data_IF_247609036871
#
_entry.id   IF_247609036871
#
_cell.length_a   1.000
_cell.length_b   1.000
_cell.length_c   1.000
_cell.angle_alpha   90.00
_cell.angle_beta   90.00
_cell.angle_gamma   90.00
#
_symmetry.space_group_name_H-M   'P 1'
#
loop_
_entity.id
_entity.type
_entity.pdbx_description
1 polymer ?
#
# COMPACT_ATOMS: atom_id res chain seq x y z
N UNK A 1 5.10 -7.44 12.02
CA UNK A 1 3.37 -7.64 11.51
C UNK A 1 3.48 -7.69 10.01
N UNK A 2 2.40 -8.55 10.13
CA UNK A 2 1.58 -9.04 8.16
C UNK A 2 0.95 -7.32 7.85
N UNK A 3 1.36 -6.47 7.47
CA UNK A 3 0.81 -5.33 6.62
C UNK A 3 -0.39 -5.48 6.10
N UNK A 4 -0.74 -7.03 5.65
CA UNK A 4 -1.87 -7.39 5.12
C UNK A 4 -3.26 -6.93 5.60
N UNK A 5 -4.02 -5.72 4.81
CA UNK A 5 -5.12 -5.38 4.93
C UNK A 5 -5.46 -6.15 4.47
N UNK A 6 -6.61 -6.71 5.60
CA UNK A 6 -7.95 -7.86 4.70
C UNK A 6 -9.01 -7.13 3.45
N UNK A 7 -9.16 -7.45 2.53
CA UNK A 7 -9.86 -6.88 1.87
C UNK A 7 -10.80 -7.63 1.29
N UNK A 8 -11.97 -7.55 1.40
CA UNK A 8 -12.99 -8.59 1.17
C UNK A 8 -12.80 -8.20 -0.53
N UNK A 9 -12.07 -9.04 -0.76
CA UNK A 9 -12.58 -8.97 -2.33
C UNK A 9 -12.80 -10.53 -2.64
N UNK A 10 -14.48 -10.30 -3.38
CA UNK A 10 -14.77 -12.06 -3.27
C UNK A 10 -14.48 -12.42 -4.65
N UNK A 11 -14.11 -11.64 -5.64
CA UNK A 11 -13.33 -12.42 -7.04
C UNK A 11 -12.06 -11.77 -7.57
N UNK A 12 -11.76 -12.33 -8.33
CA UNK A 12 -10.29 -12.31 -8.98
C UNK A 12 -10.64 -11.21 -10.38
N UNK A 13 -9.88 -10.12 -10.43
CA UNK A 13 -10.51 -9.25 -11.29
C UNK A 13 -11.59 -8.47 -11.76
N UNK A 14 -12.25 -7.75 -10.37
CA UNK A 14 -13.45 -6.61 -10.43
C UNK A 14 -12.44 -5.70 -10.05
N UNK A 15 -12.22 -4.61 -10.87
CA UNK A 15 -12.38 -3.52 -10.70
C UNK A 15 -13.45 -3.16 -9.99
N UNK A 16 -13.50 -2.39 -8.65
CA UNK A 16 -15.09 -1.63 -7.79
C UNK A 16 -15.48 -0.21 -7.97
N UNK A 17 -15.40 0.37 -9.45
CA UNK A 17 -15.79 1.24 -9.48
C UNK A 17 -17.28 1.37 -8.74
N UNK A 18 -17.02 2.03 -7.40
CA UNK A 18 -18.73 2.16 -6.29
C UNK A 18 -19.16 3.58 -6.93
N UNK A 19 -20.10 3.85 -7.40
CA UNK A 19 -21.48 5.32 -7.15
C UNK A 19 -22.13 4.83 -6.66
N UNK A 20 -22.19 5.51 -5.38
CA UNK A 20 -23.33 6.02 -4.24
C UNK A 20 -24.08 7.63 -4.79
N UNK A 21 -25.23 6.74 -5.74
CA UNK A 21 -26.09 7.95 -5.74
C UNK A 21 -27.28 7.79 -4.41
N UNK A 22 -27.70 9.04 -3.80
CA UNK A 22 -28.46 8.99 -2.91
C UNK A 22 -29.93 9.88 -3.76
N UNK A 23 -30.67 9.19 -4.52
CA UNK A 23 -31.86 9.52 -4.63
C UNK A 23 -32.95 8.94 -4.45
N UNK A 24 -33.54 8.50 -3.60
CA UNK A 24 -35.29 8.16 -3.17
C UNK A 24 -34.89 6.16 -3.38
N UNK A 25 -35.14 6.07 -1.65
CA UNK A 25 -35.19 4.54 -1.55
C UNK A 25 -34.56 3.49 -2.54
N UNK A 26 -33.50 3.45 -3.47
CA UNK A 26 -32.89 2.20 -3.93
C UNK A 26 -31.62 2.69 -3.96
N UNK A 27 -30.42 1.84 -2.74
CA UNK A 27 -29.28 1.63 -2.80
C UNK A 27 -28.48 1.15 -3.89
N UNK A 28 -28.42 1.80 -5.32
CA UNK A 28 -27.94 0.98 -6.37
C UNK A 28 -26.55 1.51 -6.22
N UNK A 29 -25.37 0.81 -5.78
CA UNK A 29 -24.13 0.50 -6.15
C UNK A 29 -23.94 0.17 -7.62
N UNK A 30 -23.42 1.07 -8.24
CA UNK A 30 -23.33 0.80 -9.73
C UNK A 30 -21.54 0.30 -9.78
N UNK A 31 -21.49 -1.00 -8.59
CA UNK A 31 -20.18 -1.62 -9.43
C UNK A 31 -20.29 -2.76 -10.17
N UNK A 32 -19.50 -1.44 -11.39
CA UNK A 32 -19.83 -1.68 -12.90
C UNK A 32 -18.29 -3.42 -12.11
N UNK A 33 -18.42 -4.31 -12.09
CA UNK A 33 -17.59 -5.03 -12.37
C UNK A 33 -17.30 -5.14 -14.09
N UNK A 34 -15.92 -5.01 -14.24
CA UNK A 34 -15.67 -5.36 -15.79
C UNK A 34 -15.38 -6.43 -15.92
N UNK A 35 -15.85 -7.08 -17.16
CA UNK A 35 -15.92 -8.33 -17.04
C UNK A 35 -14.45 -8.94 -18.12
N UNK A 36 -14.13 -10.08 -17.14
CA UNK A 36 -12.69 -10.90 -17.82
C UNK A 36 -11.81 -11.22 -16.26
N UNK A 37 -11.30 -12.41 -16.60
CA UNK A 37 -10.64 -13.04 -16.00
C UNK A 37 -9.73 -12.83 -17.29
N UNK A 38 -8.79 -12.28 -17.20
CA UNK A 38 -7.72 -12.13 -18.40
C UNK A 38 -7.95 -13.48 -19.35
N UNK A 39 -8.55 -13.82 -20.38
CA UNK A 39 -7.97 -14.68 -21.34
C UNK A 39 -6.49 -14.46 -22.02
N UNK A 40 -5.54 -14.93 -21.12
CA UNK A 40 -4.20 -14.96 -21.39
C UNK A 40 -3.75 -14.65 -23.17
N UNK A 41 -4.73 -15.80 -23.78
CA UNK A 41 -4.78 -15.73 -25.36
C UNK A 41 -4.79 -14.45 -25.69
N UNK A 42 -5.31 -12.92 -25.44
CA UNK A 42 -5.39 -11.78 -26.26
C UNK A 42 -5.05 -10.82 -25.33
N UNK A 43 -3.35 -10.06 -25.48
CA UNK A 43 -2.88 -9.09 -25.11
C UNK A 43 -3.79 -7.79 -25.43
N UNK A 44 -5.04 -7.86 -25.57
CA UNK A 44 -5.67 -6.12 -25.77
C UNK A 44 -6.42 -5.60 -24.66
N UNK A 45 -6.41 -5.90 -23.11
CA UNK A 45 -6.74 -5.13 -22.98
C UNK A 45 -6.43 -3.34 -22.94
N UNK A 46 -7.38 -2.47 -23.75
CA UNK A 46 -7.18 -1.24 -24.39
C UNK A 46 -6.97 -0.55 -22.95
N UNK A 47 -5.26 -0.01 -22.98
CA UNK A 47 -4.75 0.71 -22.03
C UNK A 47 -5.96 1.93 -21.40
N UNK A 48 -6.25 2.11 -22.07
CA UNK A 48 -7.80 3.42 -22.17
C UNK A 48 -9.35 2.61 -21.65
N UNK A 49 -9.24 1.55 -21.49
CA UNK A 49 -10.64 1.11 -21.27
C UNK A 49 -10.84 1.55 -19.44
N UNK A 50 -10.03 1.39 -18.78
CA UNK A 50 -10.21 1.72 -17.32
C UNK A 50 -10.86 3.53 -16.91
N UNK A 51 -9.78 4.18 -17.91
CA UNK A 51 -9.48 5.65 -18.15
C UNK A 51 -10.92 5.92 -18.74
N UNK A 52 -11.57 5.56 -19.80
CA UNK A 52 -12.86 5.72 -20.24
C UNK A 52 -13.85 5.46 -19.80
N UNK A 53 -13.54 4.34 -18.93
CA UNK A 53 -15.39 4.02 -17.88
C UNK A 53 -15.20 5.14 -17.03
N UNK A 54 -13.92 5.67 -16.63
CA UNK A 54 -13.78 6.37 -15.31
C UNK A 54 -14.37 7.70 -15.77
N UNK A 55 -13.98 8.02 -16.84
CA UNK A 55 -14.62 9.12 -17.89
C UNK A 55 -15.85 9.75 -17.99
N UNK A 56 -16.45 8.33 -18.51
CA UNK A 56 -18.36 8.16 -18.54
C UNK A 56 -18.73 8.41 -17.20
N UNK A 57 -18.29 7.69 -16.45
CA UNK A 57 -18.75 7.94 -14.90
C UNK A 57 -18.62 8.93 -14.58
N UNK A 58 -17.33 9.72 -14.41
CA UNK A 58 -17.56 10.91 -13.31
C UNK A 58 -18.07 12.19 -14.39
N UNK A 59 -18.67 12.37 -15.96
CA UNK A 59 -19.37 13.10 -16.44
C UNK A 59 -20.78 13.42 -15.50
N UNK A 60 -20.93 12.79 -14.73
CA UNK A 60 -22.31 12.82 -13.85
C UNK A 60 -21.88 14.37 -12.93
N UNK A 61 -20.75 14.25 -12.40
CA UNK A 61 -19.95 14.93 -11.46
C UNK A 61 -20.50 14.12 -10.08
N UNK A 62 -21.27 13.07 -10.13
CA UNK A 62 -21.80 12.43 -8.80
C UNK A 62 -21.19 11.38 -8.00
N UNK A 63 -19.91 10.97 -8.40
CA UNK A 63 -18.95 10.44 -8.03
C UNK A 63 -18.53 10.40 -6.66
N UNK A 64 -18.66 9.93 -6.09
CA UNK A 64 -18.45 9.44 -4.20
C UNK A 64 -17.03 8.75 -4.23
N UNK A 65 -17.00 7.80 -4.54
CA UNK A 65 -16.25 6.68 -4.54
C UNK A 65 -15.12 5.88 -5.78
N UNK A 66 -13.78 6.27 -5.65
CA UNK A 66 -13.32 5.15 -7.13
C UNK A 66 -12.26 4.10 -6.33
N UNK A 67 -12.55 3.09 -6.61
CA UNK A 67 -11.66 2.26 -6.13
C UNK A 67 -11.13 1.16 -7.95
N UNK A 68 -10.14 1.60 -8.56
CA UNK A 68 -9.58 1.14 -9.39
C UNK A 68 -7.89 -0.06 -8.64
N UNK A 69 -8.57 -1.05 -8.82
CA UNK A 69 -7.47 -2.50 -8.54
C UNK A 69 -6.79 -3.28 -10.00
N UNK A 70 -5.87 -3.57 -10.07
CA UNK A 70 -5.08 -4.33 -11.04
C UNK A 70 -5.78 -3.93 -12.76
N UNK A 71 -5.61 -2.84 -12.79
CA UNK A 71 -6.08 -2.13 -14.02
C UNK A 71 -5.48 -0.78 -14.41
N UNK A 72 -4.78 -1.07 -15.70
CA UNK A 72 -3.65 0.32 -15.70
C UNK A 72 -4.39 1.04 -15.73
N UNK A 73 -3.69 2.22 -15.04
CA UNK A 73 -4.85 3.79 -14.93
C UNK A 73 -3.52 4.78 -14.23
N UNK A 74 -2.39 4.83 -15.51
CA UNK A 74 -1.70 5.83 -15.32
C UNK A 74 -1.33 7.17 -14.63
N UNK A 75 -2.82 7.81 -15.01
CA UNK A 75 -3.12 9.25 -14.81
C UNK A 75 -4.66 8.60 -14.37
N UNK A 76 -5.37 10.16 -13.91
CA UNK A 76 -7.11 9.85 -13.47
C UNK A 76 -6.99 10.66 -14.69
N UNK A 77 -8.48 10.70 -14.96
CA UNK A 77 -9.18 11.59 -16.06
C UNK A 77 -9.40 12.99 -15.65
N UNK A 78 -9.08 13.90 -16.27
CA UNK A 78 -9.08 15.17 -15.72
C UNK A 78 -10.81 15.56 -15.75
N UNK A 79 -11.55 14.38 -16.08
CA UNK A 79 -13.32 14.45 -16.32
C UNK A 79 -13.50 14.77 -14.51
N UNK A 80 -12.75 13.59 -14.41
CA UNK A 80 -13.15 13.10 -12.57
C UNK A 80 -13.19 14.65 -11.31
N UNK A 81 -12.17 15.71 -12.26
CA UNK A 81 -12.13 16.75 -10.94
C UNK A 81 -13.54 18.19 -11.19
N UNK A 82 -14.78 17.00 -12.02
CA UNK A 82 -16.07 17.27 -11.55
C UNK A 82 -16.56 16.79 -10.67
N UNK A 83 -16.46 15.96 -9.88
CA UNK A 83 -16.98 15.17 -9.10
C UNK A 83 -16.24 15.76 -7.53
N UNK A 84 -16.74 16.81 -7.34
CA UNK A 84 -17.05 17.54 -6.13
C UNK A 84 -17.47 16.83 -4.53
N UNK A 85 -18.10 15.63 -4.71
CA UNK A 85 -18.30 14.52 -3.85
C UNK A 85 -17.81 13.76 -3.54
N UNK A 86 -16.36 13.38 -4.18
CA UNK A 86 -15.80 12.07 -3.92
C UNK A 86 -15.17 12.42 -2.79
N UNK A 87 -15.46 11.26 -2.11
CA UNK A 87 -15.13 10.60 -0.39
C UNK A 87 -13.83 9.70 -0.43
N UNK A 88 -14.04 9.00 -1.62
CA UNK A 88 -12.63 7.66 -1.68
C UNK A 88 -12.27 7.25 -2.83
N UNK A 89 -11.18 7.79 -2.67
CA UNK A 89 -9.77 7.46 -3.64
C UNK A 89 -9.13 5.95 -3.21
N UNK A 90 -9.55 5.18 -4.41
CA UNK A 90 -8.50 3.98 -4.05
C UNK A 90 -7.63 3.35 -5.01
N UNK A 91 -6.54 3.81 -5.51
CA UNK A 91 -5.57 3.16 -6.73
C UNK A 91 -4.44 1.87 -6.47
N UNK A 92 -4.96 0.67 -6.56
CA UNK A 92 -3.73 -0.59 -6.04
C UNK A 92 -3.98 -1.20 -7.08
N UNK A 93 -1.90 -1.44 -7.82
CA UNK A 93 -1.61 -1.45 -8.47
C UNK A 93 -1.93 -1.30 -10.15
N UNK A 94 -2.29 -0.12 -9.96
CA UNK A 94 -2.79 0.60 -11.56
C UNK A 94 -1.42 1.02 -12.48
N UNK A 95 -0.14 1.11 -12.12
CA UNK A 95 0.99 1.19 -12.71
C UNK A 95 0.74 3.67 -12.45
N UNK A 96 0.18 3.98 -11.51
CA UNK A 96 -0.43 5.45 -11.48
C UNK A 96 0.81 6.02 -11.54
N UNK A 97 1.20 6.85 -12.48
CA UNK A 97 2.62 7.46 -12.52
C UNK A 97 2.47 8.81 -12.13
N UNK A 98 1.77 9.44 -11.81
CA UNK A 98 1.46 11.12 -11.57
C UNK A 98 -0.08 11.36 -11.18
N UNK A 99 -0.38 11.97 -9.81
CA UNK A 99 -1.46 12.53 -9.46
C UNK A 99 -1.31 14.17 -9.85
N UNK A 100 -2.58 14.76 -10.21
CA UNK A 100 -2.77 15.53 -11.06
C UNK A 100 -2.91 16.96 -9.93
N UNK A 101 -2.71 18.58 -10.00
CA UNK A 101 -2.54 18.91 -8.74
C UNK A 101 -3.95 19.47 -8.56
N UNK A 102 -4.75 19.15 -9.46
CA UNK A 102 -6.01 19.62 -8.73
C UNK A 102 -6.96 18.80 -7.89
N UNK A 103 -6.53 17.44 -7.43
CA UNK A 103 -6.63 16.87 -6.72
C UNK A 103 -6.83 17.53 -5.24
N UNK A 104 -6.12 18.72 -5.15
CA UNK A 104 -6.45 19.40 -3.59
C UNK A 104 -7.84 20.39 -4.23
N UNK A 105 -8.77 20.11 -4.94
CA UNK A 105 -10.13 20.64 -4.80
C UNK A 105 -11.30 19.75 -4.23
N UNK A 106 -10.70 18.23 -3.93
CA UNK A 106 -11.46 17.56 -3.54
C UNK A 106 -11.80 17.59 -2.15
N UNK A 107 -12.52 18.73 -1.16
CA UNK A 107 -12.46 18.73 -0.20
C UNK A 107 -13.79 17.74 0.25
N UNK A 108 -13.82 17.12 0.09
CA UNK A 108 -14.91 16.25 0.63
C UNK A 108 -14.02 14.37 0.80
N UNK A 109 -12.75 14.67 0.68
CA UNK A 109 -12.21 13.44 0.07
C UNK A 109 -11.49 13.19 1.95
N UNK A 110 -12.30 11.78 2.26
CA UNK A 110 -11.64 11.35 3.63
C UNK A 110 -10.51 10.27 3.32
N UNK A 111 -10.23 9.67 2.78
CA UNK A 111 -9.85 8.61 2.23
C UNK A 111 -8.78 8.48 0.69
N UNK A 112 -7.48 8.33 0.60
CA UNK A 112 -6.55 8.34 -0.50
C UNK A 112 -5.29 7.35 -0.16
N UNK A 113 -5.85 6.32 -0.86
CA UNK A 113 -4.72 5.13 -1.16
C UNK A 113 -4.36 5.06 -2.55
N UNK A 114 -2.92 4.73 -2.79
CA UNK A 114 -2.09 5.02 -3.73
C UNK A 114 -1.10 3.46 -3.63
N UNK A 115 -1.33 2.74 -4.32
CA UNK A 115 -0.43 1.15 -4.13
C UNK A 115 -0.04 1.52 -5.62
N UNK A 116 1.14 1.14 -5.68
CA UNK A 116 2.40 0.66 -7.30
C UNK A 116 1.80 -0.53 -7.36
N UNK A 117 2.41 -0.95 -8.75
CA UNK A 117 2.73 -2.51 -9.07
C UNK A 117 4.16 -2.38 -9.06
N UNK A 118 4.67 -3.45 -8.28
CA UNK A 118 6.31 -3.86 -8.55
C UNK A 118 6.75 -4.07 -9.64
N UNK A 119 7.79 -3.52 -10.12
CA UNK A 119 8.54 -3.48 -11.32
C UNK A 119 8.04 -2.40 -11.92
N UNK A 120 6.83 -1.68 -11.81
CA UNK A 120 6.72 -0.60 -12.88
C UNK A 120 6.98 1.04 -12.37
N UNK A 121 7.16 1.87 -13.40
CA UNK A 121 7.71 2.97 -12.91
C UNK A 121 6.71 3.59 -11.60
N UNK A 122 5.67 3.68 -11.24
CA UNK A 122 4.97 4.28 -10.16
C UNK A 122 5.03 5.54 -10.01
N UNK A 123 4.43 6.25 -9.03
CA UNK A 123 5.01 7.86 -8.73
C UNK A 123 6.19 8.42 -8.58
N UNK A 124 7.00 9.21 -9.29
CA UNK A 124 7.96 9.62 -9.12
C UNK A 124 8.13 10.79 -8.31
N UNK A 125 6.91 11.84 -8.50
CA UNK A 125 6.94 13.10 -7.54
C UNK A 125 5.09 13.25 -7.53
N UNK A 126 4.85 14.36 -6.15
CA UNK A 126 3.82 14.23 -5.91
C UNK A 126 3.68 15.77 -5.99
N UNK A 127 2.69 16.25 -6.58
CA UNK A 127 2.37 18.32 -6.21
C UNK A 127 2.80 18.67 -4.91
N UNK A 128 3.38 19.43 -4.62
CA UNK A 128 3.81 20.25 -3.67
C UNK A 128 2.74 20.80 -2.92
N UNK A 129 1.55 20.71 -3.62
CA UNK A 129 0.45 21.92 -2.93
C UNK A 129 -0.89 20.75 -2.51
N UNK A 130 -0.86 18.94 -3.23
CA UNK A 130 -1.56 18.26 -3.27
C UNK A 130 -2.23 18.15 -1.95
N UNK A 131 -1.82 18.53 -0.51
CA UNK A 131 -2.67 18.58 0.68
C UNK A 131 -2.81 19.57 1.30
N UNK A 132 -2.96 20.44 0.36
CA UNK A 132 -3.29 22.35 0.88
C UNK A 132 -4.66 22.31 1.48
N UNK A 133 -5.56 21.67 0.42
CA UNK A 133 -7.57 22.03 0.37
C UNK A 133 -7.83 20.75 0.72
N UNK A 134 -7.43 19.82 1.28
CA UNK A 134 -8.32 18.71 1.66
C UNK A 134 -8.87 18.37 3.40
N UNK A 135 -9.86 19.52 3.58
CA UNK A 135 -9.75 19.56 5.31
C UNK A 135 -10.54 18.08 5.90
N UNK A 136 -11.19 16.82 4.83
CA UNK A 136 -11.70 16.09 5.52
C UNK A 136 -10.61 14.77 5.39
N UNK A 137 -9.81 15.10 4.98
CA UNK A 137 -8.60 13.73 4.97
C UNK A 137 -8.25 13.08 6.09
N UNK A 138 -9.03 11.75 6.64
CA UNK A 138 -8.19 11.18 7.65
C UNK A 138 -7.33 10.27 7.54
N UNK A 139 -7.27 9.37 6.38
CA UNK A 139 -6.21 8.72 6.10
C UNK A 139 -5.33 8.59 4.36
N UNK A 140 -4.24 9.05 5.05
CA UNK A 140 -3.45 8.65 3.63
C UNK A 140 -3.08 7.18 3.63
N UNK A 141 -2.43 6.65 2.30
CA UNK A 141 -1.72 5.32 2.21
C UNK A 141 -1.44 5.09 1.05
N UNK A 142 -0.03 5.73 1.44
CA UNK A 142 0.73 5.63 0.11
C UNK A 142 1.93 4.30 0.01
N UNK A 143 2.30 3.42 -1.37
CA UNK A 143 2.63 1.90 -1.23
C UNK A 143 3.73 1.77 -2.43
N UNK A 144 4.52 1.25 -2.53
CA UNK A 144 5.01 0.63 -3.80
C UNK A 144 5.39 1.89 -4.16
N UNK A 145 6.39 2.84 -4.07
CA UNK A 145 6.77 3.82 -4.53
C UNK A 145 8.05 4.16 -4.48
N UNK A 146 8.90 3.28 -4.95
CA UNK A 146 10.37 2.87 -4.75
C UNK A 146 11.09 4.31 -5.43
N UNK A 147 10.57 5.07 -5.95
CA UNK A 147 11.88 6.31 -6.83
C UNK A 147 10.91 7.55 -6.06
N UNK A 148 9.98 7.49 -5.07
CA UNK A 148 9.45 8.61 -4.56
C UNK A 148 10.26 8.82 -3.35
N UNK A 149 10.88 9.84 -3.87
CA UNK A 149 11.80 10.52 -2.63
C UNK A 149 11.83 12.00 -1.98
N UNK A 150 10.17 12.70 -1.87
CA UNK A 150 9.86 13.25 -1.54
C UNK A 150 7.94 13.20 -1.25
N UNK A 151 7.78 13.65 0.02
CA UNK A 151 6.02 13.85 -0.43
C UNK A 151 5.68 15.22 0.25
N UNK A 152 4.60 15.73 -0.05
CA UNK A 152 3.84 16.79 0.09
C UNK A 152 3.77 17.32 1.49
N UNK A 153 3.19 18.71 1.77
CA UNK A 153 3.54 19.25 2.83
C UNK A 153 1.67 18.84 3.71
N UNK A 154 1.96 18.55 4.84
CA UNK A 154 0.42 18.54 5.32
C UNK A 154 -0.48 19.65 6.03
N UNK A 155 -0.40 20.60 5.34
CA UNK A 155 -0.79 22.03 5.57
C UNK A 155 -2.21 21.97 5.95
N UNK A 156 -3.32 21.40 4.55
CA UNK A 156 -4.44 21.45 4.71
C UNK A 156 -5.38 20.42 4.99
N UNK A 157 -4.38 19.49 5.89
CA UNK A 157 -5.43 18.20 6.05
C UNK A 157 -5.46 18.17 7.87
N UNK A 158 -6.59 19.25 8.48
CA UNK A 158 -6.17 19.28 9.94
C UNK A 158 -6.54 17.89 10.94
N UNK A 159 -7.42 17.02 9.92
CA UNK A 159 -8.54 15.76 9.92
C UNK A 159 -7.95 14.42 10.11
N UNK A 160 -6.38 14.89 9.38
CA UNK A 160 -5.59 13.56 9.19
C UNK A 160 -5.38 12.69 10.81
N UNK A 161 -5.72 11.38 10.35
CA UNK A 161 -5.64 10.29 11.71
C UNK A 161 -4.64 9.01 11.32
N UNK A 162 -4.69 8.67 10.22
CA UNK A 162 -3.79 7.41 10.06
C UNK A 162 -3.04 7.77 8.31
N UNK A 163 -1.44 8.03 9.05
CA UNK A 163 -1.17 7.76 7.55
C UNK A 163 0.16 6.58 7.38
N UNK A 164 -0.12 6.15 6.45
CA UNK A 164 0.67 4.32 6.17
C UNK A 164 1.52 5.01 4.37
N UNK A 165 2.92 4.89 4.91
CA UNK A 165 4.17 4.98 4.07
C UNK A 165 4.80 3.83 3.81
N UNK A 166 4.72 2.77 2.91
CA UNK A 166 5.22 2.08 2.30
C UNK A 166 6.20 1.94 1.24
N UNK A 167 7.61 1.19 1.06
CA UNK A 167 8.09 1.19 -0.07
C UNK A 167 8.27 2.83 -0.58
N UNK A 168 8.62 3.62 -0.09
CA UNK A 168 9.52 4.66 -0.52
C UNK A 168 11.00 5.07 -0.19
N UNK A 169 11.61 5.47 -1.16
CA UNK A 169 13.00 6.35 -0.75
C UNK A 169 12.78 7.68 -0.47
N UNK A 170 12.23 7.59 0.68
CA UNK A 170 11.46 9.03 1.76
C UNK A 170 13.05 9.01 2.58
N UNK A 171 13.66 10.49 2.51
CA UNK A 171 14.76 10.74 3.77
C UNK A 171 14.06 11.48 4.60
N UNK A 172 13.52 11.75 4.77
CA UNK A 172 12.68 12.81 5.37
C UNK A 172 10.96 13.11 5.61
N UNK A 173 10.14 12.79 6.57
CA UNK A 173 8.94 13.24 6.73
C UNK A 173 8.68 14.63 6.52
N UNK A 174 7.82 14.74 5.75
CA UNK A 174 7.04 16.54 5.55
C UNK A 174 6.39 16.91 7.14
N UNK A 175 6.91 18.16 7.78
CA UNK A 175 6.40 18.83 9.04
C UNK A 175 5.05 18.47 9.62
N UNK A 176 4.56 18.09 10.71
CA UNK A 176 3.19 17.55 11.62
C UNK A 176 2.62 18.42 12.21
N UNK A 177 3.22 19.31 12.30
CA UNK A 177 2.96 20.42 13.05
C UNK A 177 1.29 20.84 12.78
N UNK A 178 0.66 20.82 11.88
CA UNK A 178 -0.79 20.91 11.16
C UNK A 178 -1.40 19.32 10.76
N UNK A 179 -1.26 18.20 11.38
CA UNK A 179 -2.02 17.39 11.72
C UNK A 179 -2.15 16.60 13.19
N UNK A 180 -1.87 17.60 13.62
CA UNK A 180 -2.35 17.35 15.63
C UNK A 180 -3.33 16.07 15.72
N UNK A 181 -4.46 15.52 14.66
CA UNK A 181 -5.20 14.25 15.44
C UNK A 181 -4.31 13.09 15.05
N UNK A 182 -3.44 13.26 14.47
CA UNK A 182 -2.69 12.26 13.89
C UNK A 182 -2.55 10.94 15.34
N UNK A 183 -3.31 9.76 14.84
CA UNK A 183 -2.91 8.14 15.70
C UNK A 183 -2.52 7.42 15.33
N UNK A 184 -2.29 7.39 14.23
CA UNK A 184 -1.32 6.33 13.60
C UNK A 184 -0.59 6.59 12.60
N UNK A 185 0.69 6.20 12.77
CA UNK A 185 1.78 6.49 11.72
C UNK A 185 2.95 5.39 11.40
N UNK A 186 2.69 4.60 10.44
CA UNK A 186 2.93 3.17 9.56
C UNK A 186 4.03 3.83 8.83
N UNK A 187 5.59 3.44 8.97
CA UNK A 187 6.28 3.72 7.86
C UNK A 187 7.15 2.01 7.62
N UNK A 188 7.26 1.31 6.69
CA UNK A 188 7.73 -0.11 6.32
C UNK A 188 8.16 0.47 4.99
N UNK A 189 9.23 -0.47 4.91
CA UNK A 189 10.26 -0.87 4.19
C UNK A 189 10.69 0.73 3.22
N UNK A 190 10.94 1.42 4.01
CA UNK A 190 11.51 2.63 3.77
C UNK A 190 12.88 3.08 4.04
N UNK A 191 14.04 2.15 3.63
CA UNK A 191 15.38 2.35 4.12
C UNK A 191 15.91 3.21 3.95
N UNK A 192 15.82 4.95 3.04
CA UNK A 192 16.22 5.61 3.23
C UNK A 192 15.79 6.33 4.33
N UNK A 193 14.65 6.36 5.11
CA UNK A 193 14.03 7.12 5.60
C UNK A 193 15.28 7.68 6.76
N UNK A 194 16.28 9.01 7.31
CA UNK A 194 16.95 9.36 8.22
C UNK A 194 16.56 10.02 9.09
N UNK A 195 14.91 10.92 9.24
CA UNK A 195 15.19 12.04 10.36
C UNK A 195 13.53 11.90 10.14
N UNK A 196 13.18 12.00 11.06
CA UNK A 196 11.44 12.46 11.69
C UNK A 196 11.84 14.43 11.33
N UNK A 197 10.58 14.66 11.32
CA UNK A 197 10.21 16.18 11.82
C UNK A 197 10.04 15.92 13.53
N UNK A 198 9.79 17.22 13.95
CA UNK A 198 9.76 17.55 14.96
C UNK A 198 8.13 16.91 15.76
N UNK A 199 7.60 16.41 16.47
CA UNK A 199 6.52 15.68 16.80
C UNK A 199 5.88 15.99 17.98
N UNK A 200 6.78 16.92 18.57
CA UNK A 200 5.84 17.52 19.69
C UNK A 200 3.89 17.64 20.04
N UNK A 201 4.17 17.81 18.43
CA UNK A 201 2.17 18.32 18.16
C UNK A 201 1.73 17.08 18.38
N UNK A 202 2.48 15.82 17.91
CA UNK A 202 1.89 14.35 17.69
C UNK A 202 1.44 13.80 19.38
N UNK A 203 0.85 14.29 20.31
CA UNK A 203 0.15 14.31 21.76
C UNK A 203 -0.69 13.04 21.70
N UNK A 204 -1.55 12.84 20.58
CA UNK A 204 -2.69 11.67 20.26
C UNK A 204 -2.09 10.30 19.67
N UNK A 205 -1.05 10.66 19.42
CA UNK A 205 -0.26 9.15 18.42
C UNK A 205 -0.54 7.79 19.70
N UNK A 206 -1.47 6.63 18.99
CA UNK A 206 -0.99 5.35 19.93
C UNK A 206 -0.54 4.54 18.74
N UNK A 207 -0.34 4.63 17.73
CA UNK A 207 0.46 3.77 17.04
C UNK A 207 1.16 4.25 16.02
N UNK A 208 2.73 4.14 16.22
CA UNK A 208 3.90 4.66 15.77
C UNK A 208 4.47 3.12 14.91
N UNK A 209 4.85 2.45 14.07
CA UNK A 209 5.82 1.82 13.46
C UNK A 209 6.59 2.09 12.67
N UNK A 210 8.08 1.76 12.80
CA UNK A 210 8.86 2.23 11.54
C UNK A 210 9.41 -0.08 11.87
N UNK A 211 9.22 -0.40 10.48
CA UNK A 211 9.20 -1.64 10.27
C UNK A 211 10.23 -1.92 9.05
N UNK A 212 11.19 -2.92 8.89
CA UNK A 212 12.07 -3.28 8.36
C UNK A 212 13.09 -2.23 8.41
N UNK A 213 14.49 -2.71 7.60
CA UNK A 213 15.54 -1.76 7.74
C UNK A 213 15.41 -0.39 7.50
N UNK A 214 16.15 0.23 8.14
CA UNK A 214 15.49 1.84 7.96
C UNK A 214 16.59 2.57 8.72
N UNK A 215 17.58 3.71 7.83
CA UNK A 215 18.49 4.60 8.38
C UNK A 215 18.24 5.16 9.63
N UNK A 216 17.19 5.65 9.67
CA UNK A 216 17.14 6.71 10.66
C UNK A 216 16.65 4.86 12.18
N UNK A 217 16.81 3.92 11.92
CA UNK A 217 17.30 3.17 13.07
C UNK A 217 18.24 2.79 13.80
N UNK A 218 19.32 3.16 12.99
CA UNK A 218 20.87 3.31 13.14
C UNK A 218 22.02 4.60 12.95
N UNK A 219 21.52 5.49 12.77
CA UNK A 219 21.80 6.79 12.12
C UNK A 219 22.44 7.84 13.00
N UNK A 220 21.65 7.23 14.70
CA UNK A 220 21.75 7.86 15.96
C UNK A 220 20.56 9.05 15.64
N UNK A 221 19.32 9.34 15.07
CA UNK A 221 18.53 9.88 14.97
C UNK A 221 17.67 9.81 16.29
N UNK A 222 17.36 8.39 16.48
CA UNK A 222 16.66 7.64 17.42
C UNK A 222 17.28 7.17 18.91
N UNK A 223 18.81 8.01 18.95
CA UNK A 223 19.54 8.04 20.03
C UNK A 223 20.83 7.15 19.50
N UNK A 224 21.65 6.26 19.91
CA UNK A 224 23.21 6.06 19.39
C UNK A 224 22.92 5.34 18.25
N UNK A 225 24.33 6.07 17.67
CA UNK A 225 24.78 5.36 16.03
C UNK A 225 25.07 4.22 16.33
N UNK A 226 24.66 3.48 15.31
CA UNK A 226 24.96 1.59 15.55
C UNK A 226 24.90 1.07 14.28
N UNK A 227 25.89 1.74 13.16
CA UNK A 227 25.76 1.43 12.04
C UNK A 227 26.13 -0.20 11.58
N UNK A 228 27.06 -1.28 12.56
CA UNK A 228 26.69 -2.56 12.46
C UNK A 228 25.48 -3.36 12.73
N UNK A 229 24.53 -2.56 12.95
CA UNK A 229 23.16 -2.97 12.69
C UNK A 229 22.70 -3.67 11.23
N UNK A 230 21.90 -4.72 11.44
CA UNK A 230 20.85 -5.18 10.44
C UNK A 230 19.75 -4.27 9.87
N UNK A 231 20.00 -3.24 10.89
CA UNK A 231 18.82 -1.98 10.15
C UNK A 231 19.56 -1.07 8.97
N UNK A 232 20.99 -1.39 9.02
CA UNK A 232 22.00 -0.23 8.20
C UNK A 232 22.68 -0.87 7.49
N UNK A 233 22.22 -1.82 6.93
CA UNK A 233 23.15 -2.48 6.06
C UNK A 233 23.11 -2.55 5.13
N UNK A 234 24.14 -2.17 3.73
CA UNK A 234 23.99 -1.86 2.18
C UNK A 234 23.16 -2.77 1.51
N UNK A 235 22.49 -2.27 0.90
CA UNK A 235 21.64 -3.78 -0.38
C UNK A 235 21.94 -2.68 -1.41
N UNK A 236 23.69 -3.80 -1.72
CA UNK A 236 23.48 -3.11 -3.39
C UNK A 236 22.80 -3.92 -4.43
N UNK A 237 21.48 -4.65 -4.03
CA UNK A 237 20.60 -5.46 -5.03
C UNK A 237 19.48 -4.62 -5.24
N UNK A 238 19.07 -4.01 -4.42
CA UNK A 238 18.20 -2.72 -4.39
C UNK A 238 18.47 -1.30 -4.27
N UNK A 239 19.87 -0.91 -4.41
CA UNK A 239 20.37 0.30 -4.70
C UNK A 239 20.26 1.32 -3.34
N UNK A 240 20.01 0.67 -2.08
CA UNK A 240 20.32 1.04 -0.53
C UNK A 240 21.67 1.38 -0.35
N UNK A 241 22.25 2.50 0.12
CA UNK A 241 23.50 2.87 0.40
C UNK A 241 23.69 1.80 1.97
N UNK A 242 25.18 2.32 2.31
CA UNK A 242 25.06 2.33 3.62
C UNK A 242 24.69 3.34 4.82
N UNK A 243 24.11 2.91 5.79
CA UNK A 243 23.71 4.32 6.20
C UNK A 243 25.04 4.85 7.27
N UNK A 244 24.87 6.77 7.14
CA UNK A 244 25.89 7.16 7.92
C UNK A 244 25.37 8.03 9.45
N UNK A 245 26.34 8.04 10.01
CA UNK A 245 25.62 8.67 11.13
C UNK A 245 25.64 10.45 11.09
N UNK A 246 24.09 10.40 12.06
CA UNK A 246 23.77 12.10 11.66
C UNK A 246 24.71 13.19 12.72
N UNK A 247 25.42 14.34 12.40
CA UNK A 247 26.05 15.44 12.55
C UNK A 247 25.12 16.27 13.64
N UNK A 248 23.47 15.57 14.04
CA UNK A 248 22.77 15.93 14.42
C UNK A 248 22.20 15.72 15.98
N UNK A 249 21.89 16.15 17.16
CA UNK A 249 21.23 15.89 18.10
C UNK A 249 19.95 14.76 18.12
N UNK A 250 20.09 13.84 18.70
CA UNK A 250 19.14 13.19 18.96
C UNK A 250 17.76 13.46 19.11
N UNK A 251 16.82 13.29 18.26
CA UNK A 251 15.03 13.63 18.23
C UNK A 251 15.37 15.26 17.79
N UNK A 252 16.14 15.13 16.82
CA UNK A 252 16.29 17.27 16.88
C UNK A 252 16.85 18.27 18.11
N UNK A 253 17.23 17.45 19.17
CA UNK A 253 17.13 17.64 20.74
C UNK A 253 15.37 18.30 21.46
N UNK A 254 14.65 17.66 20.48
CA UNK A 254 13.20 17.98 21.01
C UNK A 254 12.64 16.94 22.20
N UNK A 255 12.22 17.54 23.30
CA UNK A 255 12.05 16.80 24.34
C UNK A 255 10.49 16.46 23.95
N UNK A 256 9.90 16.58 23.06
CA UNK A 256 8.49 16.19 22.52
C UNK A 256 8.58 15.32 21.57
N UNK A 257 9.35 14.87 20.74
CA UNK A 257 9.56 14.08 20.02
C UNK A 257 10.27 12.32 20.40
N UNK A 258 11.52 13.05 21.68
CA UNK A 258 12.13 12.02 22.26
C UNK A 258 11.31 10.69 23.07
N UNK A 259 10.14 11.67 23.62
CA UNK A 259 8.87 11.18 24.41
C UNK A 259 7.97 10.55 23.41
N UNK A 260 7.62 10.78 22.54
CA UNK A 260 7.15 9.63 21.31
C UNK A 260 7.81 8.49 21.13
N UNK A 261 9.34 8.75 20.72
CA UNK A 261 10.06 7.56 20.15
C UNK A 261 10.35 6.72 21.24
N UNK A 262 10.41 7.42 22.88
CA UNK A 262 10.09 6.41 23.98
C UNK A 262 9.02 5.32 24.17
N UNK A 263 8.47 6.43 24.10
CA UNK A 263 6.30 5.93 25.18
C UNK A 263 6.14 4.93 23.38
N UNK A 264 6.64 4.70 22.46
CA UNK A 264 6.53 3.90 20.90
C UNK A 264 7.04 3.06 20.64
N UNK A 265 8.74 3.01 21.93
CA UNK A 265 9.61 2.21 21.31
C UNK A 265 9.49 0.62 20.83
N UNK A 266 8.84 -0.22 21.46
CA UNK A 266 8.44 -1.47 21.13
C UNK A 266 7.79 -1.91 19.82
N UNK A 267 7.33 -0.85 19.17
CA UNK A 267 6.93 -0.74 17.30
C UNK A 267 7.59 -0.27 16.68
N UNK A 268 9.08 0.38 16.90
CA UNK A 268 9.85 1.56 16.34
C UNK A 268 11.52 0.68 16.43
N UNK A 269 11.85 0.39 15.01
CA UNK A 269 12.42 -0.27 14.48
C UNK A 269 12.76 -1.64 15.47
N UNK A 270 11.84 -2.37 16.04
CA UNK A 270 12.29 -4.01 15.82
C UNK A 270 12.59 -4.76 15.27
N UNK A 271 13.75 -4.99 15.85
CA UNK A 271 14.65 -6.39 15.16
C UNK A 271 14.21 -7.36 14.50
N UNK A 272 14.46 -7.76 13.75
CA UNK A 272 13.88 -8.56 12.63
C UNK A 272 13.77 -10.23 12.93
N UNK A 273 13.06 -10.82 13.13
CA UNK A 273 13.46 -12.42 13.79
C UNK A 273 14.90 -13.14 13.29
N UNK A 274 15.60 -13.93 13.92
CA UNK A 274 16.67 -14.04 13.52
C UNK A 274 16.05 -15.28 12.07
N UNK A 275 17.30 -15.69 10.50
CA UNK A 275 16.40 -16.12 9.86
C UNK A 275 15.13 -15.70 9.07
N UNK A 276 15.19 -14.10 9.29
CA UNK A 276 13.84 -13.84 8.52
C UNK A 276 14.46 -13.26 7.52
N UNK A 277 14.09 -14.38 6.07
CA UNK A 277 14.06 -14.02 5.04
C UNK A 277 12.66 -13.42 4.29
N UNK A 278 13.06 -11.94 3.70
CA UNK A 278 11.95 -11.48 3.37
C UNK A 278 11.54 -12.80 1.92
N UNK A 279 10.05 -12.97 2.29
CA UNK A 279 9.83 -13.91 1.80
C UNK A 279 9.05 -12.94 0.03
N UNK A 280 9.62 -13.17 -1.19
CA UNK A 280 9.61 -12.63 -2.49
C UNK A 280 7.99 -13.02 -2.40
N UNK A 281 7.30 -12.14 -2.19
CA UNK A 281 5.73 -11.87 -1.96
C UNK A 281 5.45 -11.31 -3.17
N UNK A 282 6.53 -10.33 -4.07
CA UNK A 282 5.69 -10.11 -5.29
C UNK A 282 5.93 -10.99 -6.53
N UNK A 283 4.54 -10.87 -7.26
CA UNK A 283 4.19 -11.63 -8.35
C UNK A 283 5.59 -11.00 -9.29
N UNK A 284 6.32 -11.66 -9.74
CA UNK A 284 7.08 -12.14 -11.55
C UNK A 284 6.49 -12.25 -12.32
N UNK A 285 6.79 -12.16 -13.46
CA UNK A 285 6.22 -12.70 -14.81
C UNK A 285 6.31 -14.19 -14.79
N UNK A 286 7.66 -14.52 -14.32
CA UNK A 286 7.82 -15.87 -14.64
C UNK A 286 7.10 -16.46 -13.37
N UNK A 287 6.96 -16.12 -11.80
CA UNK A 287 6.34 -16.81 -10.85
C UNK A 287 5.38 -16.95 -11.07
N UNK A 288 4.26 -15.84 -12.04
CA UNK A 288 3.10 -16.16 -12.41
C UNK A 288 2.60 -17.03 -13.56
N UNK A 289 3.28 -16.94 -14.31
CA UNK A 289 3.14 -17.97 -15.32
C UNK A 289 3.44 -19.72 -15.02
N UNK A 290 4.24 -19.59 -14.03
CA UNK A 290 4.47 -20.97 -13.75
C UNK A 290 2.86 -21.86 -12.87
N UNK A 291 2.38 -20.84 -12.42
CA UNK A 291 1.20 -21.43 -11.61
C UNK A 291 -0.17 -21.65 -12.71
N UNK A 292 -0.21 -21.15 -14.07
CA UNK A 292 -0.77 -21.68 -15.45
C UNK A 292 -2.24 -21.37 -14.93
N UNK A 293 -2.75 -20.67 -14.02
CA UNK A 293 -4.06 -19.99 -13.88
C UNK A 293 -4.62 -20.92 -13.13
N UNK A 294 -4.06 -21.59 -12.22
CA UNK A 294 -4.87 -22.61 -11.19
C UNK A 294 -4.30 -22.06 -9.97
N UNK A 295 -5.24 -21.45 -9.41
CA UNK A 295 -5.17 -21.06 -8.04
C UNK A 295 -4.98 -22.32 -7.28
N UNK A 296 -4.80 -22.33 -5.78
CA UNK A 296 -4.12 -23.60 -5.38
C UNK A 296 -3.82 -24.18 -5.44
N UNK A 297 -2.80 -24.41 -6.45
CA UNK A 297 -2.26 -25.89 -6.95
C UNK A 297 -0.89 -25.67 -6.18
N UNK A 298 -0.67 -27.13 -5.61
CA UNK A 298 0.75 -27.60 -4.98
C UNK A 298 1.78 -27.56 -5.69
N UNK A 299 2.85 -26.95 -5.68
CA UNK A 299 4.06 -27.04 -6.05
C UNK A 299 5.18 -27.83 -5.02
N UNK A 300 6.45 -28.33 -5.62
CA UNK A 300 7.45 -28.62 -4.22
C UNK A 300 8.37 -27.94 -4.93
N UNK A 301 8.86 -27.03 -3.63
CA UNK A 301 10.49 -26.39 -3.67
C UNK A 301 11.27 -26.95 -3.81
N UNK A 302 12.70 -26.65 -3.99
CA UNK A 302 14.01 -27.28 -3.65
C UNK A 302 13.80 -27.57 -2.19
N UNK A 303 14.21 -28.82 -1.62
CA UNK A 303 14.13 -29.43 0.12
C UNK A 303 12.95 -30.02 0.02
N UNK A 304 11.71 -30.21 -0.56
CA UNK A 304 10.81 -31.05 -0.05
C UNK A 304 9.28 -30.24 0.63
N UNK A 305 9.93 -29.08 0.54
CA UNK A 305 8.70 -27.86 1.33
C UNK A 305 8.20 -27.51 0.05
N UNK A 306 6.21 -27.85 0.42
CA UNK A 306 5.09 -27.54 -0.29
C UNK A 306 4.78 -25.92 -0.59
N UNK A 307 5.02 -25.63 -1.59
CA UNK A 307 4.20 -24.79 -1.91
C UNK A 307 3.10 -24.35 -3.02
N UNK A 308 2.25 -23.17 -2.33
CA UNK A 308 1.06 -23.14 -3.50
C UNK A 308 1.02 -21.86 -4.20
N UNK A 309 -0.35 -22.07 -5.53
CA UNK A 309 0.00 -21.20 -6.37
C UNK A 309 -1.14 -20.35 -5.63
N UNK A 310 -0.83 -18.87 -5.17
CA UNK A 310 -1.45 -18.17 -4.06
C UNK A 310 -1.54 -17.13 -5.16
N UNK A 311 -2.74 -15.65 -4.53
CA UNK A 311 -2.83 -14.21 -5.06
C UNK A 311 -2.42 -13.66 -3.77
N UNK A 312 -1.63 -12.91 -2.91
CA UNK A 312 -0.89 -12.83 -1.68
C UNK A 312 -1.74 -10.99 -2.77
N UNK A 313 -2.28 -10.23 -1.54
CA UNK A 313 -2.47 -8.78 -1.92
C UNK A 313 -3.18 -8.27 -3.18
N UNK A 314 -4.03 -9.11 -3.21
CA UNK A 314 -4.49 -8.75 -4.99
C UNK A 314 -3.69 -9.03 -5.96
N UNK A 315 -2.87 -9.15 -6.00
CA UNK A 315 -1.34 -9.20 -6.91
C UNK A 315 -1.94 -10.42 -8.14
N UNK A 316 -1.03 -10.53 -9.05
CA UNK A 316 -1.19 -11.93 -10.01
C UNK A 316 -0.70 -12.87 -9.15
N UNK A 317 -1.80 -13.92 -9.74
CA UNK A 317 -1.22 -15.24 -8.97
C UNK A 317 0.34 -15.48 -9.40
N UNK A 318 1.17 -16.13 -8.36
CA UNK A 318 2.06 -16.41 -7.96
C UNK A 318 2.29 -17.96 -7.54
N UNK A 319 3.27 -18.35 -7.39
CA UNK A 319 4.22 -19.77 -6.64
C UNK A 319 4.51 -18.81 -4.91
N UNK A 320 3.49 -18.84 -4.03
CA UNK A 320 4.11 -18.74 -2.89
C UNK A 320 4.74 -19.95 -1.95
N UNK A 321 5.79 -19.49 -1.67
CA UNK A 321 6.18 -20.69 -0.94
C UNK A 321 6.00 -20.40 0.60
N UNK A 322 4.77 -20.09 0.82
CA UNK A 322 4.58 -19.55 2.41
C UNK A 322 3.28 -20.78 3.24
N UNK A 323 3.37 -21.70 3.72
CA UNK A 323 2.76 -22.51 4.95
C UNK A 323 1.35 -21.48 5.52
N UNK A 324 1.36 -20.05 5.76
CA UNK A 324 0.56 -19.79 6.45
C UNK A 324 -0.72 -19.75 5.08
N UNK A 325 -0.64 -19.31 4.51
CA UNK A 325 -1.52 -19.32 3.09
C UNK A 325 -2.50 -20.72 2.90
N UNK A 326 -0.98 -21.51 2.67
CA UNK A 326 -1.95 -23.26 2.26
C UNK A 326 -2.83 -23.58 3.82
N UNK A 327 -2.36 -23.13 5.15
CA UNK A 327 -3.51 -23.73 6.70
C UNK A 327 -4.54 -22.28 6.28
N UNK A 328 -4.50 -21.40 6.11
CA UNK A 328 -5.59 -20.73 5.50
C UNK A 328 -6.35 -21.16 4.78
N UNK A 329 -6.09 -21.73 3.23
CA UNK A 329 -7.58 -22.56 2.62
C UNK A 329 -7.82 -23.72 3.24
N UNK A 330 -6.77 -24.47 4.02
CA UNK A 330 -7.29 -26.16 4.60
C UNK A 330 -8.56 -25.47 5.40
N UNK A 331 -8.23 -24.34 6.36
CA UNK A 331 -9.29 -23.80 7.43
C UNK A 331 -10.66 -23.42 6.72
N UNK A 332 -10.09 -22.34 5.40
CA UNK A 332 -11.58 -22.08 5.01
C UNK A 332 -12.31 -23.48 4.21
N UNK A 333 -11.74 -24.20 3.65
CA UNK A 333 -12.29 -25.72 3.43
C UNK A 333 -13.14 -26.59 4.27
N UNK A 334 -12.56 -26.69 5.77
CA UNK A 334 -12.84 -26.96 6.78
C UNK A 334 -14.40 -26.41 7.06
N UNK A 335 -13.95 -25.21 6.96
CA UNK A 335 -15.40 -24.16 7.18
C UNK A 335 -16.55 -23.93 6.20
N UNK A 336 -16.21 -25.00 4.73
CA UNK A 336 -17.19 -25.40 3.82
C UNK A 336 -17.46 -23.76 2.86
N UNK A 337 -16.33 -23.41 2.70
CA UNK A 337 -15.75 -22.70 1.12
C UNK A 337 -16.05 -23.39 0.64
N UNK A 338 -16.60 -22.68 -0.76
CA UNK A 338 -16.78 -23.95 -1.95
C UNK A 338 -14.74 -24.13 -2.76
N UNK A 339 -14.62 -24.98 -2.59
CA UNK A 339 -13.43 -25.43 -3.30
C UNK A 339 -12.99 -26.63 -4.83
N UNK A 340 -12.37 -26.63 -5.33
CA UNK A 340 -12.49 -27.49 -5.96
C UNK A 340 -11.47 -28.83 -5.91
N UNK A 341 -12.31 -30.17 -6.16
CA UNK A 341 -12.16 -31.26 -5.39
C UNK A 341 -10.69 -32.09 -6.22
N UNK A 342 -10.47 -31.33 -7.43
CA UNK A 342 -9.14 -32.00 -8.43
C UNK A 342 -8.01 -31.22 -7.70
N UNK A 343 -8.11 -29.70 -7.76
CA UNK A 343 -7.05 -29.33 -7.37
C UNK A 343 -6.47 -28.77 -5.99
N UNK A 344 -7.65 -28.85 -4.79
CA UNK A 344 -7.47 -28.89 -3.92
C UNK A 344 -7.52 -29.82 -2.74
N UNK A 345 -7.12 -31.26 -3.50
CA UNK A 345 -7.60 -32.27 -2.52
C UNK A 345 -6.41 -32.39 -1.90
N UNK A 346 -5.19 -31.51 -2.00
CA UNK A 346 -3.87 -32.31 -1.18
C UNK A 346 -4.56 -30.92 -0.03
N UNK A 347 -5.51 -30.16 -0.01
CA UNK A 347 -5.85 -29.01 0.91
C UNK A 347 -6.74 -30.12 1.55
N UNK A 348 -7.92 -31.19 1.01
CA UNK A 348 -8.55 -31.78 1.96
C UNK A 348 -9.67 -31.41 1.59
N UNK A 349 -10.01 -30.51 0.46
CA UNK A 349 -10.99 -31.09 -0.28
C UNK A 349 -12.04 -32.29 -1.05
N UNK A 350 -13.05 -32.08 -0.85
CA UNK A 350 -13.82 -33.80 -0.77
C UNK A 350 -14.91 -33.11 -2.06
N UNK A 351 -14.77 -34.59 -2.76
CA UNK A 351 -16.11 -34.39 -3.88
C UNK A 351 -17.73 -33.99 -2.98
#
# INVERSE_FOLDING_TARGET
MNLSFCYRCQRIGDAFITSRYRRRRIISTLSTVLPGTPDVQKPTLVPSAPRILIESLAASGELKSIQVVNRQLLQLPEMLRMCKYLELIELIYTSTESVHYWLKEFTRLEFLHIEGKYGSQNLLTLPKELFDNIPRLSTIHFAVHENLTAFPRLQGVPNLQSVTLAWSSLRELPELENVPRLHRLAIAITPLLEKMPDMTAQKNLVEFVITQPSHICCNGFSGGCILNDSNGVQDSIVGVPAATCLDEEPFLGSSGTRAVFEKLAPTICAPLPPGFVPLDTMSTKKTSEMCDHRPFRQYRLPGGLDGMCYNVRMQALMRLPDSIYISLQRYQIQLGFACNPRLEKWLGCSE
#
